data_IF_439451822779
#
_entry.id   IF_439451822779
#
_cell.length_a   1.000
_cell.length_b   1.000
_cell.length_c   1.000
_cell.angle_alpha   90.00
_cell.angle_beta   90.00
_cell.angle_gamma   90.00
#
_symmetry.space_group_name_H-M   'P 1'
#
loop_
_entity.id
_entity.type
_entity.pdbx_description
1 polymer ?
#
# COMPACT_ATOMS: atom_id res chain seq x y z
N UNK A 1 17.54 -50.61 -30.82
CA UNK A 1 17.10 -49.31 -29.36
C UNK A 1 17.36 -48.20 -30.07
N UNK A 2 15.79 -47.52 -29.95
CA UNK A 2 15.58 -46.53 -31.12
C UNK A 2 15.76 -45.74 -30.24
N UNK A 3 16.67 -44.10 -29.69
CA UNK A 3 16.86 -43.24 -29.16
C UNK A 3 15.55 -42.51 -29.66
N UNK A 4 14.53 -42.31 -28.44
CA UNK A 4 13.85 -41.40 -28.82
C UNK A 4 14.02 -40.24 -28.71
N UNK A 5 14.25 -39.19 -30.06
CA UNK A 5 14.58 -37.85 -30.12
C UNK A 5 13.26 -37.18 -29.29
N UNK A 6 13.55 -36.57 -27.80
CA UNK A 6 12.71 -35.57 -27.39
C UNK A 6 12.25 -34.40 -28.38
N UNK A 7 11.43 -34.43 -28.86
CA UNK A 7 11.30 -33.64 -29.89
C UNK A 7 10.98 -31.64 -28.89
N UNK A 8 11.74 -31.14 -29.29
CA UNK A 8 12.37 -29.86 -28.57
C UNK A 8 11.15 -28.72 -28.81
N UNK A 9 10.15 -29.22 -27.99
CA UNK A 9 8.79 -28.15 -27.79
C UNK A 9 9.19 -26.78 -28.68
N UNK A 10 8.21 -26.37 -29.20
CA UNK A 10 8.43 -25.07 -29.78
C UNK A 10 8.28 -23.74 -28.93
N UNK A 11 8.81 -23.13 -28.62
CA UNK A 11 9.26 -22.34 -27.74
C UNK A 11 7.87 -21.64 -27.70
N UNK A 12 7.00 -21.33 -26.11
CA UNK A 12 5.90 -20.98 -26.00
C UNK A 12 6.21 -19.84 -26.75
N UNK A 13 4.90 -18.93 -27.81
CA UNK A 13 4.93 -18.00 -28.14
C UNK A 13 4.87 -16.88 -27.11
N UNK A 14 4.47 -15.66 -27.72
CA UNK A 14 4.77 -14.33 -26.72
C UNK A 14 3.57 -14.31 -26.03
N UNK A 15 2.62 -14.46 -26.21
CA UNK A 15 0.91 -14.33 -25.72
C UNK A 15 0.71 -15.57 -24.80
N UNK A 16 0.84 -16.55 -25.16
CA UNK A 16 1.11 -17.66 -24.51
C UNK A 16 2.10 -17.62 -22.95
N UNK A 17 3.38 -17.07 -23.10
CA UNK A 17 3.82 -16.96 -21.71
C UNK A 17 3.66 -15.93 -21.25
N UNK A 18 2.97 -14.62 -22.02
CA UNK A 18 2.23 -13.22 -21.06
C UNK A 18 1.14 -13.82 -20.44
N UNK A 19 0.65 -15.53 -20.58
CA UNK A 19 -0.67 -15.53 -20.24
C UNK A 19 -0.43 -16.07 -18.92
N UNK A 20 0.47 -17.29 -19.18
CA UNK A 20 1.18 -18.25 -17.83
C UNK A 20 1.61 -17.10 -16.72
N UNK A 21 2.81 -16.26 -17.27
CA UNK A 21 3.04 -15.31 -15.95
C UNK A 21 2.09 -14.92 -15.55
N UNK A 22 0.80 -14.27 -16.17
CA UNK A 22 -0.37 -13.73 -15.40
C UNK A 22 -1.00 -13.99 -14.49
N UNK A 23 -0.90 -15.73 -14.65
CA UNK A 23 -1.31 -16.96 -13.64
C UNK A 23 -0.79 -17.41 -12.12
N UNK A 24 0.64 -16.15 -12.62
CA UNK A 24 1.53 -16.98 -11.64
C UNK A 24 1.50 -16.10 -10.39
N UNK A 25 1.55 -16.31 -9.09
CA UNK A 25 2.27 -15.68 -7.75
C UNK A 25 3.81 -14.96 -8.12
N UNK A 26 4.12 -14.30 -7.24
CA UNK A 26 5.06 -13.16 -7.47
C UNK A 26 6.28 -13.79 -7.26
N UNK A 27 6.32 -14.83 -6.50
CA UNK A 27 6.92 -15.81 -5.91
C UNK A 27 7.62 -16.73 -6.97
N UNK A 28 6.32 -17.00 -7.71
CA UNK A 28 6.74 -18.33 -8.64
C UNK A 28 7.09 -17.38 -9.94
N UNK A 29 6.99 -16.08 -10.07
CA UNK A 29 7.42 -15.28 -11.61
C UNK A 29 9.21 -15.36 -11.17
N UNK A 30 9.72 -14.94 -9.96
CA UNK A 30 10.71 -14.25 -9.19
C UNK A 30 11.51 -15.63 -9.77
N UNK A 31 11.50 -16.67 -8.92
CA UNK A 31 11.89 -17.75 -9.23
C UNK A 31 11.95 -18.13 -10.29
N UNK A 32 10.76 -18.16 -11.51
CA UNK A 32 11.30 -18.69 -13.19
C UNK A 32 12.16 -17.19 -13.65
N UNK A 33 12.43 -16.68 -13.20
CA UNK A 33 12.79 -15.00 -13.76
C UNK A 33 14.49 -15.34 -13.28
N UNK A 34 15.30 -15.64 -12.12
CA UNK A 34 16.25 -16.02 -11.63
C UNK A 34 16.71 -17.40 -12.75
N UNK A 35 15.70 -18.11 -13.29
CA UNK A 35 16.39 -19.72 -14.24
C UNK A 35 16.30 -18.97 -15.54
N UNK A 36 15.30 -18.16 -16.05
CA UNK A 36 15.14 -17.66 -17.35
C UNK A 36 14.90 -16.56 -17.28
N UNK A 37 16.31 -15.43 -17.52
CA UNK A 37 16.42 -13.70 -17.53
C UNK A 37 15.73 -13.52 -18.91
N UNK A 38 15.66 -13.84 -19.94
CA UNK A 38 15.14 -13.47 -20.99
C UNK A 38 13.51 -13.33 -20.77
N UNK A 39 13.03 -14.12 -19.98
CA UNK A 39 11.79 -13.51 -19.35
C UNK A 39 11.01 -11.92 -18.48
N UNK A 40 12.17 -11.77 -17.81
CA UNK A 40 12.33 -9.82 -17.24
C UNK A 40 11.72 -9.31 -17.90
N UNK A 41 12.13 -9.12 -19.13
CA UNK A 41 10.96 -8.14 -20.49
C UNK A 41 9.52 -8.24 -20.10
N UNK A 42 9.55 -9.63 -20.72
CA UNK A 42 8.15 -10.13 -20.55
C UNK A 42 7.45 -9.68 -19.43
N UNK A 43 7.75 -10.04 -18.36
CA UNK A 43 7.51 -9.82 -16.78
C UNK A 43 6.98 -8.31 -16.77
N UNK A 44 8.55 -7.22 -16.67
CA UNK A 44 8.29 -6.02 -16.79
C UNK A 44 6.91 -5.26 -17.15
N UNK A 45 6.64 -5.96 -18.01
CA UNK A 45 5.10 -5.38 -18.78
C UNK A 45 3.69 -5.23 -18.60
N UNK A 46 3.80 -6.47 -17.43
CA UNK A 46 2.79 -7.46 -16.60
C UNK A 46 2.22 -6.96 -15.39
N UNK A 47 1.34 -6.13 -14.96
CA UNK A 47 0.87 -5.75 -13.40
C UNK A 47 0.97 -7.32 -11.90
N UNK A 48 1.49 -6.36 -11.30
CA UNK A 48 1.18 -7.78 -10.67
C UNK A 48 -0.44 -7.58 -9.62
N UNK A 49 -0.36 -8.85 -8.78
CA UNK A 49 -1.67 -9.44 -8.08
C UNK A 49 -1.53 -9.62 -7.22
N UNK A 50 -1.99 -8.36 -6.14
CA UNK A 50 -1.07 -8.72 -4.33
C UNK A 50 -2.99 -9.00 -3.66
N UNK A 51 -2.45 -9.90 -2.90
CA UNK A 51 -3.77 -10.05 -1.76
C UNK A 51 -3.70 -9.09 -0.65
N UNK A 52 -2.40 -9.11 0.14
CA UNK A 52 -2.29 -8.11 0.98
C UNK A 52 -1.04 -6.50 0.60
N UNK A 53 -1.07 -5.82 0.52
CA UNK A 53 -0.24 -4.50 0.83
C UNK A 53 -0.09 -3.60 2.03
N UNK A 54 0.48 -3.76 3.09
CA UNK A 54 0.74 -2.13 3.35
C UNK A 54 1.76 -1.93 3.67
N UNK A 55 1.49 -0.42 3.25
CA UNK A 55 2.46 0.69 3.57
C UNK A 55 2.73 1.94 4.59
N UNK A 56 3.36 1.95 5.07
CA UNK A 56 3.81 2.67 6.43
C UNK A 56 5.02 3.88 5.86
N UNK A 57 5.27 5.01 6.40
CA UNK A 57 6.47 5.95 6.29
C UNK A 57 8.19 5.00 6.44
N UNK A 58 8.54 4.07 6.59
CA UNK A 58 9.75 2.95 6.62
C UNK A 58 9.39 1.89 6.32
N UNK A 59 8.27 1.67 6.22
CA UNK A 59 8.24 0.00 6.27
C UNK A 59 6.89 -0.24 4.92
N UNK A 60 7.29 -1.69 3.81
CA UNK A 60 6.54 -2.04 2.81
C UNK A 60 6.28 -3.64 3.73
N UNK A 61 5.05 -3.64 2.91
CA UNK A 61 4.52 -5.36 3.49
C UNK A 61 3.74 -5.50 1.87
N UNK A 62 4.60 -6.75 1.47
CA UNK A 62 3.30 -7.33 0.30
C UNK A 62 3.12 -8.72 0.65
N UNK A 63 2.12 -9.34 0.98
CA UNK A 63 1.78 -10.88 1.17
C UNK A 63 3.19 -10.99 2.52
N UNK A 64 3.37 -12.02 2.75
CA UNK A 64 4.20 -12.34 3.55
C UNK A 64 5.60 -11.48 3.09
N UNK A 65 5.78 -11.08 2.67
CA UNK A 65 7.09 -9.99 2.83
C UNK A 65 6.75 -8.83 3.34
N UNK A 66 8.02 -8.51 4.15
CA UNK A 66 7.97 -6.87 4.63
C UNK A 66 9.38 -6.67 4.69
N UNK A 67 9.55 -5.13 4.08
CA UNK A 67 11.62 -4.60 4.66
C UNK A 67 10.82 -3.17 5.06
N UNK A 68 12.03 -3.30 6.23
CA UNK A 68 11.59 -2.13 7.23
C UNK A 68 13.07 -1.12 6.19
N UNK A 69 12.85 0.24 6.24
CA UNK A 69 13.98 0.60 5.66
C UNK A 69 14.94 1.73 7.07
N UNK A 70 15.73 1.25 7.37
CA UNK A 70 16.24 2.20 8.53
C UNK A 70 17.74 3.13 8.02
N UNK A 71 17.54 4.07 8.52
CA UNK A 71 18.81 4.98 8.47
C UNK A 71 19.83 4.29 9.36
N UNK A 72 20.85 4.57 8.98
CA UNK A 72 21.99 4.14 9.92
C UNK A 72 22.98 5.39 10.41
N UNK A 73 23.14 5.09 11.75
CA UNK A 73 23.41 5.57 12.80
C UNK A 73 25.23 5.71 13.00
N UNK A 74 25.68 6.98 12.68
CA UNK A 74 27.15 7.15 13.43
C UNK A 74 26.88 6.63 14.84
N UNK A 75 28.10 5.61 15.38
CA UNK A 75 28.68 5.41 16.13
C UNK A 75 29.63 6.07 16.81
N UNK A 76 30.03 7.35 16.25
CA UNK A 76 31.21 8.42 16.87
C UNK A 76 30.86 8.90 18.02
N UNK A 77 29.81 8.76 18.36
CA UNK A 77 29.35 9.63 19.87
C UNK A 77 28.62 8.91 21.01
N UNK A 78 29.31 8.58 21.91
CA UNK A 78 28.49 7.73 22.77
C UNK A 78 27.13 8.02 23.81
N UNK A 79 26.69 9.08 23.26
CA UNK A 79 25.48 9.76 23.24
C UNK A 79 24.65 9.45 22.61
N UNK A 80 23.08 9.08 22.83
CA UNK A 80 22.26 8.28 21.82
C UNK A 80 21.28 9.46 21.79
N UNK A 81 21.41 10.41 22.18
CA UNK A 81 20.62 12.18 22.15
C UNK A 81 20.79 13.09 21.05
N UNK A 82 22.68 12.31 20.50
CA UNK A 82 23.52 13.00 19.49
C UNK A 82 23.64 12.05 18.37
N UNK A 83 22.92 11.02 17.98
CA UNK A 83 23.02 10.16 17.32
C UNK A 83 22.60 10.81 15.63
N UNK A 84 23.98 11.02 15.08
CA UNK A 84 23.80 11.56 13.85
C UNK A 84 22.99 10.37 12.46
N UNK A 85 22.87 10.56 11.49
CA UNK A 85 22.38 9.72 10.58
C UNK A 85 23.68 9.73 9.50
N UNK A 86 23.80 8.93 9.30
CA UNK A 86 25.05 9.03 8.12
C UNK A 86 24.29 9.02 6.85
N UNK A 87 24.25 9.93 5.98
CA UNK A 87 23.59 10.40 5.15
C UNK A 87 24.29 9.57 3.87
N UNK A 88 22.80 8.72 2.70
CA UNK A 88 22.76 8.14 1.98
C UNK A 88 23.08 6.85 2.28
N UNK A 89 23.07 6.12 3.57
CA UNK A 89 22.92 4.87 4.02
C UNK A 89 21.96 4.49 4.31
N UNK A 90 21.43 3.15 3.96
CA UNK A 90 20.42 2.66 4.87
C UNK A 90 20.21 1.25 4.66
N UNK A 91 19.70 0.55 5.97
CA UNK A 91 19.80 -0.53 6.60
C UNK A 91 18.38 -1.48 6.46
N UNK A 92 18.30 -1.95 4.52
CA UNK A 92 17.47 -2.76 4.45
C UNK A 92 16.75 -3.75 5.21
N UNK A 93 16.05 -4.38 6.44
CA UNK A 93 15.78 -5.43 7.21
C UNK A 93 14.68 -6.66 6.27
N UNK A 94 14.51 -7.39 6.28
CA UNK A 94 13.92 -8.53 5.95
C UNK A 94 13.87 -9.46 7.11
N UNK A 95 12.04 -10.06 7.11
CA UNK A 95 11.59 -10.06 8.73
C UNK A 95 12.51 -11.44 9.16
N UNK A 96 13.05 -12.35 8.32
CA UNK A 96 14.17 -13.24 8.02
C UNK A 96 15.75 -13.40 7.87
N UNK A 97 15.82 -12.24 8.19
CA UNK A 97 17.38 -12.35 7.82
C UNK A 97 18.00 -11.00 8.69
N UNK A 98 19.20 -10.78 8.74
CA UNK A 98 20.20 -9.44 8.86
C UNK A 98 19.68 -8.44 8.09
N UNK A 99 20.41 -7.23 8.46
CA UNK A 99 20.07 -6.19 8.06
C UNK A 99 21.00 -5.90 6.69
N UNK A 100 20.69 -6.11 4.89
CA UNK A 100 21.15 -5.53 4.00
C UNK A 100 21.50 -3.79 3.77
N UNK A 101 22.96 -3.50 4.10
CA UNK A 101 23.45 -2.42 3.69
C UNK A 101 23.51 -1.57 2.18
N UNK A 102 22.86 -0.86 2.18
CA UNK A 102 22.74 -0.07 0.53
C UNK A 102 23.88 1.72 0.68
N UNK A 103 24.51 1.85 -0.11
CA UNK A 103 24.66 3.03 -0.03
C UNK A 103 23.79 4.13 -0.91
N UNK A 104 22.50 4.27 -0.25
CA UNK A 104 21.50 4.87 -1.10
C UNK A 104 20.74 5.69 0.52
N UNK A 105 20.12 6.48 0.45
CA UNK A 105 19.36 6.61 1.58
C UNK A 105 18.03 6.12 1.50
N UNK A 106 17.11 5.97 2.87
CA UNK A 106 16.20 5.15 3.37
C UNK A 106 14.96 5.13 2.08
N UNK A 107 14.38 6.74 1.61
CA UNK A 107 13.93 7.21 1.05
C UNK A 107 13.91 6.50 -0.42
N UNK A 108 15.36 6.96 -1.23
CA UNK A 108 15.46 6.14 -2.04
C UNK A 108 15.02 4.49 -2.95
N UNK A 109 15.88 3.75 -1.43
CA UNK A 109 15.74 2.63 -0.96
C UNK A 109 14.08 2.08 -1.29
N UNK A 110 13.13 2.73 -0.47
CA UNK A 110 11.62 2.46 -0.44
C UNK A 110 11.22 3.06 -1.33
N UNK A 111 11.61 3.88 -2.14
CA UNK A 111 10.88 4.49 -3.93
C UNK A 111 11.78 3.10 -4.31
N UNK A 112 12.68 2.98 -4.70
CA UNK A 112 13.22 1.37 -5.46
C UNK A 112 12.38 0.28 -5.19
N UNK A 113 12.21 0.17 -4.31
CA UNK A 113 11.65 -1.55 -3.47
C UNK A 113 9.99 -1.21 -4.22
N UNK A 114 9.73 -0.28 -3.74
CA UNK A 114 8.05 -0.16 -4.03
C UNK A 114 7.75 0.20 -5.80
N UNK A 115 8.72 0.57 -6.25
CA UNK A 115 8.32 1.04 -7.88
C UNK A 115 8.82 -0.10 -8.67
N UNK A 116 9.56 -1.86 -8.15
CA UNK A 116 9.74 -2.85 -8.47
C UNK A 116 8.33 -4.10 -8.69
N UNK A 117 7.80 -3.34 -7.47
CA UNK A 117 6.58 -4.18 -7.33
C UNK A 117 5.02 -3.37 -7.25
N UNK A 118 5.15 -2.08 -6.78
CA UNK A 118 3.72 -1.77 -7.37
C UNK A 118 3.70 -0.40 -8.40
N UNK A 119 3.68 -1.22 -9.10
CA UNK A 119 3.16 -0.38 -10.56
C UNK A 119 2.15 0.34 -10.87
N UNK A 120 2.13 1.20 -11.87
CA UNK A 120 0.37 1.84 -12.73
C UNK A 120 -0.07 0.14 -13.16
N UNK A 121 -1.57 0.51 -12.37
CA UNK A 121 -2.73 -0.29 -12.72
C UNK A 121 -2.40 -2.64 -11.91
N UNK A 122 -1.62 -2.31 -11.20
CA UNK A 122 -1.11 -3.09 -9.98
C UNK A 122 -2.73 -3.23 -9.44
N UNK A 123 -3.14 -3.97 -9.32
CA UNK A 123 -4.39 -5.03 -8.15
C UNK A 123 -3.89 -5.35 -7.44
N UNK A 124 -4.63 -5.27 -6.11
CA UNK A 124 -4.96 -5.77 -4.59
C UNK A 124 -6.04 -6.50 -4.73
N UNK A 125 -6.03 -7.89 -4.32
CA UNK A 125 -7.44 -8.24 -4.46
C UNK A 125 -7.58 -8.06 -2.92
N UNK A 126 -7.02 -8.30 -2.04
CA UNK A 126 -7.49 -8.67 -0.72
C UNK A 126 -7.56 -7.13 0.10
N UNK A 127 -6.02 -7.12 1.14
CA UNK A 127 -6.55 -5.08 1.28
C UNK A 127 -5.20 -4.65 1.33
N UNK A 128 -5.49 -3.32 0.88
CA UNK A 128 -4.51 -1.90 1.06
C UNK A 128 -4.80 -1.48 2.24
N UNK A 129 -3.85 -1.53 3.17
CA UNK A 129 -2.99 -0.82 4.29
C UNK A 129 -2.20 0.53 4.04
N UNK A 130 -2.95 1.57 4.48
CA UNK A 130 -2.01 2.44 4.59
C UNK A 130 -1.82 3.34 5.94
N UNK A 131 -0.78 3.34 6.55
CA UNK A 131 -0.84 3.82 7.83
C UNK A 131 -0.16 5.40 7.72
N UNK A 132 0.60 5.07 6.77
CA UNK A 132 1.19 6.95 6.72
C UNK A 132 1.42 6.71 5.09
N UNK A 133 1.72 7.75 4.45
CA UNK A 133 1.92 8.18 3.09
C UNK A 133 3.41 8.49 2.79
N UNK A 134 4.35 7.90 2.45
CA UNK A 134 5.79 7.97 1.77
C UNK A 134 5.59 9.49 1.30
N UNK A 135 6.55 10.59 1.50
CA UNK A 135 6.75 11.61 0.96
C UNK A 135 6.76 11.67 -0.81
N UNK A 136 7.71 10.28 -1.17
CA UNK A 136 7.76 10.31 -1.86
C UNK A 136 6.49 9.79 -3.42
N UNK A 137 5.20 9.23 -2.31
CA UNK A 137 3.95 9.57 -3.21
C UNK A 137 3.02 10.83 -2.96
N UNK A 138 3.68 11.88 -2.60
CA UNK A 138 2.75 12.86 -2.25
C UNK A 138 2.64 13.35 -3.57
N UNK A 139 3.63 13.24 -4.63
CA UNK A 139 4.65 13.94 -5.90
C UNK A 139 3.79 13.04 -7.07
N UNK A 140 3.24 11.93 -6.70
CA UNK A 140 3.50 11.08 -8.13
C UNK A 140 1.55 10.97 -8.66
N UNK A 141 1.80 11.92 -9.69
CA UNK A 141 0.49 12.22 -10.61
C UNK A 141 0.20 11.27 -11.88
N UNK A 142 -0.63 10.74 -12.22
CA UNK A 142 -0.98 9.72 -12.98
C UNK A 142 -0.69 8.04 -12.61
N UNK A 143 -0.85 8.20 -11.68
CA UNK A 143 -0.21 6.97 -10.89
C UNK A 143 -1.20 5.99 -9.95
N UNK A 144 -2.20 5.21 -10.61
CA UNK A 144 -2.93 4.66 -9.97
C UNK A 144 -2.71 3.36 -9.33
N UNK A 145 -3.50 2.56 -8.53
CA UNK A 145 -3.84 0.94 -8.21
C UNK A 145 -5.67 0.82 -8.08
N UNK A 146 -5.24 -0.22 -8.47
CA UNK A 146 -6.43 -0.95 -8.90
C UNK A 146 -6.88 -1.85 -7.30
N UNK A 147 -8.01 -1.60 -6.26
CA UNK A 147 -8.12 -1.74 -5.15
C UNK A 147 -9.34 -2.31 -4.66
N UNK A 148 -9.80 -4.07 -4.08
CA UNK A 148 -10.36 -4.38 -3.64
C UNK A 148 -11.76 -3.49 -2.18
N UNK A 149 -10.47 -3.80 -1.28
CA UNK A 149 -10.66 -3.49 0.07
C UNK A 149 -9.84 -2.15 0.60
N UNK A 150 -9.76 -1.02 0.82
CA UNK A 150 -8.61 0.03 1.54
C UNK A 150 -9.25 -0.12 2.60
N UNK A 151 -8.34 0.51 3.72
CA UNK A 151 -7.65 1.03 5.28
C UNK A 151 -6.80 1.89 5.18
N UNK A 152 -7.45 2.83 5.11
CA UNK A 152 -6.06 4.46 6.15
C UNK A 152 -6.82 4.90 7.01
N UNK A 153 -5.66 5.33 7.80
CA UNK A 153 -5.39 6.08 8.33
C UNK A 153 -4.94 6.98 7.99
N UNK A 154 -5.56 8.89 8.25
CA UNK A 154 -5.85 9.49 7.64
C UNK A 154 -5.16 11.11 8.75
N UNK A 155 -4.16 11.11 8.32
CA UNK A 155 -3.50 12.61 9.72
C UNK A 155 -3.59 13.63 9.16
N UNK A 156 -3.89 14.23 8.19
CA UNK A 156 -3.93 15.08 7.48
C UNK A 156 -5.15 15.01 5.89
N UNK A 157 -5.63 16.48 5.74
CA UNK A 157 -6.31 16.69 4.24
C UNK A 157 -5.53 16.09 3.36
N UNK A 158 -4.38 16.19 2.92
CA UNK A 158 -3.18 16.02 2.34
C UNK A 158 -2.97 14.83 2.12
N UNK A 159 -3.27 14.16 3.19
CA UNK A 159 -3.39 12.43 3.00
C UNK A 159 -4.24 11.88 2.32
N UNK A 160 -5.63 12.50 2.79
CA UNK A 160 -7.05 12.23 1.87
C UNK A 160 -6.66 12.70 0.43
N UNK A 161 -6.65 13.67 0.26
CA UNK A 161 -6.31 14.21 -1.55
C UNK A 161 -5.39 13.02 -1.96
N UNK A 162 -3.87 13.02 -1.42
CA UNK A 162 -3.18 11.93 -1.89
C UNK A 162 -3.47 10.85 -1.83
N UNK A 163 -4.31 9.88 -1.36
CA UNK A 163 -4.87 8.35 -1.48
C UNK A 163 -5.86 9.03 -2.57
N UNK A 164 -6.93 9.81 -2.85
CA UNK A 164 -8.06 9.90 -3.69
C UNK A 164 -7.32 9.90 -5.02
N UNK A 165 -6.34 10.24 -5.58
CA UNK A 165 -5.19 10.56 -6.30
C UNK A 165 -5.11 9.12 -6.95
N UNK A 166 -4.03 8.17 -5.94
CA UNK A 166 -3.44 7.07 -6.21
C UNK A 166 -4.59 5.87 -6.43
N UNK A 167 -5.91 5.51 -5.99
CA UNK A 167 -6.61 4.87 -6.14
C UNK A 167 -7.54 4.73 -7.28
N UNK A 168 -7.73 3.79 -7.89
CA UNK A 168 -9.41 3.58 -8.70
C UNK A 168 -10.51 3.09 -8.07
N UNK A 169 -10.78 3.85 -7.66
CA UNK A 169 -11.97 3.93 -7.19
C UNK A 169 -13.75 3.31 -7.63
N UNK A 170 -13.09 3.08 -8.60
CA UNK A 170 -14.18 2.10 -9.70
C UNK A 170 -14.03 0.98 -8.82
N UNK A 171 -12.96 0.35 -8.67
CA UNK A 171 -12.80 -1.32 -7.94
C UNK A 171 -12.50 -1.29 -6.65
N UNK A 172 -13.09 -0.28 -5.97
CA UNK A 172 -13.16 -0.54 -4.45
C UNK A 172 -14.69 -0.78 -4.06
N UNK A 173 -14.59 -2.02 -2.96
CA UNK A 173 -15.64 -3.09 -2.77
C UNK A 173 -15.77 -2.15 -1.17
N UNK A 174 -14.78 -2.03 -0.44
CA UNK A 174 -14.89 -1.65 1.00
C UNK A 174 -13.86 -0.84 0.88
N UNK A 175 -14.44 0.17 2.17
CA UNK A 175 -13.48 1.18 2.65
C UNK A 175 -13.46 1.30 4.07
N UNK A 176 -11.94 1.43 5.05
CA UNK A 176 -12.45 2.25 6.11
C UNK A 176 -11.29 3.05 6.63
N UNK A 177 -11.49 4.14 6.92
CA UNK A 177 -10.98 5.27 7.20
C UNK A 177 -10.37 5.53 8.54
N UNK A 178 -9.58 5.26 9.17
CA UNK A 178 -9.32 6.06 10.31
C UNK A 178 -8.61 7.30 10.64
N UNK A 179 -9.43 8.19 10.59
CA UNK A 179 -9.33 9.96 11.37
C UNK A 179 -8.85 10.46 12.21
N UNK A 180 -7.78 10.96 12.32
CA UNK A 180 -7.14 11.18 13.88
C UNK A 180 -6.31 12.69 13.66
N UNK A 181 -6.91 13.16 12.55
CA UNK A 181 -6.61 14.59 12.40
C UNK A 181 -7.98 15.48 13.10
N UNK A 182 -7.87 16.78 13.53
CA UNK A 182 -9.26 17.68 13.77
C UNK A 182 -10.11 18.29 12.55
N UNK A 183 -9.35 17.67 11.34
CA UNK A 183 -10.08 18.35 10.03
C UNK A 183 -11.34 16.80 10.02
N UNK A 184 -11.69 16.34 10.91
CA UNK A 184 -12.47 14.80 10.71
C UNK A 184 -13.46 15.61 9.43
N UNK A 185 -14.41 16.63 9.64
CA UNK A 185 -15.50 17.32 9.00
C UNK A 185 -15.91 17.09 8.10
N UNK A 186 -14.28 18.12 6.86
CA UNK A 186 -13.96 18.69 6.24
C UNK A 186 -13.73 17.64 5.19
N UNK A 187 -12.50 16.33 5.65
CA UNK A 187 -12.73 14.99 5.18
C UNK A 187 -14.08 14.52 4.71
N UNK A 188 -14.98 14.59 5.94
CA UNK A 188 -16.69 13.62 5.59
C UNK A 188 -16.96 14.19 4.73
N UNK A 189 -17.29 15.43 4.43
CA UNK A 189 -18.08 16.20 3.55
C UNK A 189 -16.96 16.43 1.75
N UNK A 190 -15.87 16.29 1.80
CA UNK A 190 -15.59 15.72 0.59
C UNK A 190 -15.60 14.27 0.37
N UNK A 191 -15.90 13.53 1.35
CA UNK A 191 -16.32 11.88 0.58
C UNK A 191 -17.85 11.96 0.32
N UNK A 192 -18.67 12.40 1.09
CA UNK A 192 -19.98 12.25 0.20
C UNK A 192 -20.51 12.63 -1.11
N UNK A 193 -19.47 13.27 -1.48
CA UNK A 193 -19.54 14.07 -2.80
C UNK A 193 -19.00 12.87 -4.15
N UNK A 194 -18.36 11.89 -3.77
CA UNK A 194 -17.87 10.69 -4.16
C UNK A 194 -19.16 9.99 -4.60
N UNK A 195 -19.75 9.10 -5.79
CA UNK A 195 -20.56 8.57 -5.99
C UNK A 195 -21.08 7.29 -5.42
N UNK A 196 -20.22 6.43 -4.60
CA UNK A 196 -19.65 5.56 -3.90
C UNK A 196 -19.49 6.43 -2.42
N UNK A 197 -19.86 6.11 -1.67
CA UNK A 197 -19.79 6.56 -0.38
C UNK A 197 -19.08 5.55 0.97
N UNK A 198 -17.80 5.36 0.82
CA UNK A 198 -16.40 4.92 1.55
C UNK A 198 -17.57 4.55 3.18
N UNK A 199 -17.12 2.96 3.20
CA UNK A 199 -17.62 2.65 4.89
C UNK A 199 -17.13 3.67 5.42
N UNK A 200 -16.98 4.55 6.47
CA UNK A 200 -16.46 5.32 7.53
C UNK A 200 -16.41 4.53 8.77
N UNK A 201 -15.00 4.27 9.48
CA UNK A 201 -15.37 3.74 10.78
C UNK A 201 -14.49 4.83 11.57
N UNK A 202 -15.25 6.11 12.56
CA UNK A 202 -14.21 6.59 13.33
C UNK A 202 -13.80 5.42 14.21
N UNK A 203 -12.51 6.20 15.05
CA UNK A 203 -12.02 5.68 15.95
C UNK A 203 -11.50 6.67 16.83
N UNK A 204 -12.87 7.47 17.34
CA UNK A 204 -12.74 7.83 18.58
C UNK A 204 -12.19 7.07 20.08
N UNK A 205 -11.78 7.25 20.95
CA UNK A 205 -11.66 6.72 22.21
C UNK A 205 -13.15 5.40 22.74
N UNK A 206 -12.81 4.00 22.09
CA UNK A 206 -13.97 3.43 21.50
C UNK A 206 -15.03 3.42 21.36
N UNK A 207 -15.19 3.20 19.78
CA UNK A 207 -16.73 2.93 19.43
C UNK A 207 -16.17 2.63 17.55
N UNK A 208 -16.08 0.97 17.45
CA UNK A 208 -16.50 0.39 16.04
C UNK A 208 -17.47 0.27 15.93
N UNK A 209 -17.88 0.93 14.48
CA UNK A 209 -19.18 0.27 14.11
C UNK A 209 -18.64 -0.09 12.70
N UNK A 210 -19.13 -1.47 12.29
CA UNK A 210 -19.08 -2.19 11.49
C UNK A 210 -20.18 -2.29 10.50
N UNK A 211 -20.79 -1.28 8.84
CA UNK A 211 -21.73 -1.58 8.49
C UNK A 211 -21.50 -2.26 7.00
N UNK A 212 -22.64 -2.67 6.56
CA UNK A 212 -22.88 -3.42 5.18
C UNK A 212 -23.40 -2.92 4.16
N UNK A 213 -22.83 -2.64 2.89
CA UNK A 213 -23.02 -1.59 1.89
C UNK A 213 -24.40 -1.62 1.60
N UNK A 214 -25.57 -2.74 1.83
CA UNK A 214 -27.21 -3.54 1.20
C UNK A 214 -27.81 -2.69 2.10
N UNK A 215 -27.56 -1.83 3.18
CA UNK A 215 -28.87 -1.20 4.17
C UNK A 215 -28.69 -0.11 5.04
N UNK A 216 -28.41 0.97 3.98
CA UNK A 216 -28.44 2.77 4.47
C UNK A 216 -29.46 3.18 3.40
N UNK A 217 -30.19 3.99 4.58
CA UNK A 217 -30.83 4.56 3.97
C UNK A 217 -31.40 5.92 4.67
N UNK A 218 -31.23 7.44 3.85
CA UNK A 218 -30.88 8.66 4.42
C UNK A 218 -30.81 8.98 5.91
N UNK A 219 -31.72 8.20 6.26
CA UNK A 219 -32.55 9.07 7.85
C UNK A 219 -31.32 8.42 8.29
N UNK A 220 -30.82 8.01 8.78
CA UNK A 220 -29.86 7.03 9.93
C UNK A 220 -28.75 8.21 10.01
N UNK A 221 -28.93 9.14 9.17
CA UNK A 221 -27.21 10.06 8.98
C UNK A 221 -27.54 10.99 10.06
N UNK A 222 -28.60 11.21 10.22
CA UNK A 222 -29.24 12.31 11.44
C UNK A 222 -28.27 12.32 12.71
N UNK A 223 -28.66 11.14 13.45
CA UNK A 223 -28.50 10.59 14.83
C UNK A 223 -27.05 10.54 14.76
N UNK A 224 -26.49 10.16 14.00
CA UNK A 224 -24.44 9.90 13.94
C UNK A 224 -23.92 11.38 13.78
N UNK A 225 -24.34 12.00 13.39
CA UNK A 225 -23.52 14.08 13.60
C UNK A 225 -23.93 14.78 14.56
N UNK A 226 -25.11 14.63 15.34
CA UNK A 226 -25.67 14.49 16.38
C UNK A 226 -25.50 14.25 17.60
N UNK A 227 -24.63 13.37 17.64
CA UNK A 227 -24.26 12.10 18.54
C UNK A 227 -22.61 12.95 18.84
N UNK A 228 -21.88 12.83 17.81
CA UNK A 228 -20.47 13.47 17.58
C UNK A 228 -20.49 14.47 18.09
N UNK A 229 -21.24 15.52 17.45
CA UNK A 229 -20.85 17.18 18.17
C UNK A 229 -21.46 17.41 19.02
N UNK A 230 -22.36 16.75 20.63
CA UNK A 230 -22.58 16.69 21.39
C UNK A 230 -21.23 16.18 22.91
N UNK A 231 -20.48 15.18 21.64
CA UNK A 231 -19.11 14.84 22.49
C UNK A 231 -18.29 15.48 22.68
N UNK A 232 -18.13 15.91 21.28
CA UNK A 232 -17.34 16.87 21.28
C UNK A 232 -17.17 18.44 21.88
N UNK A 233 -18.70 19.10 21.67
CA UNK A 233 -19.42 20.06 22.79
C UNK A 233 -18.96 19.82 24.10
N UNK A 234 -18.68 18.41 24.80
CA UNK A 234 -18.71 17.99 25.95
C UNK A 234 -17.32 18.38 27.16
N UNK A 235 -16.41 17.77 25.57
CA UNK A 235 -15.06 18.05 26.33
C UNK A 235 -13.97 19.24 25.43
N UNK A 236 -14.77 20.28 25.23
CA UNK A 236 -14.12 21.41 25.09
C UNK A 236 -14.17 22.81 26.49
N UNK A 237 -14.72 21.85 27.64
CA UNK A 237 -14.40 22.70 28.49
C UNK A 237 -13.30 22.34 29.99
N UNK A 238 -11.71 22.57 29.49
CA UNK A 238 -11.29 22.43 30.35
C UNK A 238 -9.43 23.42 29.64
#
# INVERSE_FOLDING_TARGET
>A
MENSVFLRSKPLSYDASKSVLKSLSLEAREQIQTRIPSLRTINSLLPFHFDTVSIESDDLKINDRKWKFRPVWSQEQPDWLNLQTIPNICDVRMYSGGPYRFNKSPEEMYQQIFDSYLRKNTVIRGLLRVYEIPSFLKNRKDWTMKVVNLELRCRSMEDYECLVEMVDWKTVESVTIVVTTDEILEIFEKMEVMDKPPKIGSCDAQLVFSLDFEQFHKESFFILANRAGAYLASNSIL
#
